data_IF_509152661482
#
_entry.id   IF_509152661482
#
_cell.length_a   1.000
_cell.length_b   1.000
_cell.length_c   1.000
_cell.angle_alpha   90.00
_cell.angle_beta   90.00
_cell.angle_gamma   90.00
#
_symmetry.space_group_name_H-M   'P 1'
#
loop_
_entity.id
_entity.type
_entity.pdbx_description
1 polymer ?
#
# COMPACT_ATOMS: atom_id res chain seq x y z
N UNK A 1 8.31 -13.33 10.62
CA UNK A 1 6.85 -12.02 11.01
C UNK A 1 6.66 -12.18 9.46
N UNK A 2 5.15 -12.38 8.85
CA UNK A 2 4.46 -12.21 7.69
C UNK A 2 3.41 -10.94 7.81
N UNK A 3 3.96 -10.01 7.78
CA UNK A 3 3.00 -8.51 7.55
C UNK A 3 2.83 -8.14 6.08
N UNK A 4 1.92 -7.23 5.89
CA UNK A 4 1.58 -6.47 4.81
C UNK A 4 2.97 -5.84 4.02
N UNK A 5 3.04 -5.51 3.12
CA UNK A 5 4.52 -5.11 2.25
C UNK A 5 4.26 -3.52 2.45
N UNK A 6 5.20 -3.08 3.31
CA UNK A 6 6.02 -1.58 3.50
C UNK A 6 6.10 -1.56 1.76
N UNK A 7 5.87 0.11 1.28
CA UNK A 7 6.30 0.39 0.01
C UNK A 7 7.28 1.92 0.27
N UNK A 8 8.51 1.56 0.88
CA UNK A 8 9.36 2.76 1.15
C UNK A 8 9.88 3.65 0.23
N UNK A 9 10.03 2.97 -1.63
CA UNK A 9 10.84 3.77 -2.26
C UNK A 9 10.63 2.91 -3.86
N UNK A 10 11.12 4.06 -4.23
CA UNK A 10 10.71 3.32 -5.85
C UNK A 10 11.59 2.17 -6.34
N UNK A 11 12.09 1.86 -5.75
CA UNK A 11 13.16 0.52 -5.81
C UNK A 11 11.86 -1.02 -5.69
N UNK A 12 11.17 -0.47 -4.30
CA UNK A 12 10.29 -1.26 -4.09
C UNK A 12 9.08 -1.59 -4.52
N UNK A 13 8.62 -0.03 -5.25
CA UNK A 13 7.72 -0.24 -6.47
C UNK A 13 7.90 -1.10 -7.31
N UNK A 14 8.93 -0.71 -8.24
CA UNK A 14 9.32 -1.93 -9.09
C UNK A 14 9.62 -2.99 -9.07
N UNK A 15 9.89 -3.39 -8.22
CA UNK A 15 10.59 -5.11 -7.68
C UNK A 15 9.30 -5.73 -7.24
N UNK A 16 8.40 -4.73 -6.89
CA UNK A 16 6.70 -5.22 -6.71
C UNK A 16 5.54 -5.09 -8.21
N UNK A 17 5.98 -4.48 -8.47
CA UNK A 17 5.15 -4.70 -10.40
C UNK A 17 5.87 -5.74 -11.03
N UNK A 18 7.04 -6.46 -11.12
CA UNK A 18 7.96 -7.09 -11.30
C UNK A 18 7.64 -8.64 -11.20
N UNK A 19 7.39 -8.99 -9.68
CA UNK A 19 7.33 -9.67 -8.97
C UNK A 19 6.13 -10.24 -8.36
N UNK A 20 4.54 -9.19 -9.32
CA UNK A 20 3.25 -9.32 -9.14
C UNK A 20 2.72 -10.67 -10.17
N UNK A 21 1.92 -11.88 -9.67
CA UNK A 21 1.59 -12.53 -10.85
C UNK A 21 0.10 -11.99 -11.14
N UNK A 22 0.13 -10.87 -11.70
CA UNK A 22 -1.18 -10.29 -12.35
C UNK A 22 -2.47 -10.98 -12.83
N UNK A 23 -1.93 -12.17 -13.17
CA UNK A 23 -3.05 -13.29 -13.38
C UNK A 23 -4.31 -13.73 -11.96
N UNK A 24 -3.51 -13.54 -11.24
CA UNK A 24 -4.01 -14.06 -9.70
C UNK A 24 -4.75 -12.71 -8.86
N UNK A 25 -4.36 -11.46 -9.49
CA UNK A 25 -5.11 -10.77 -8.97
C UNK A 25 -6.33 -9.77 -9.17
N UNK A 26 -7.05 -10.63 -10.09
CA UNK A 26 -8.73 -10.30 -10.02
C UNK A 26 -8.75 -9.52 -11.18
N UNK A 27 -9.99 -8.76 -11.96
CA UNK A 27 -9.88 -8.05 -13.05
C UNK A 27 -9.61 -6.98 -12.78
N UNK A 28 -9.74 -6.04 -11.06
CA UNK A 28 -8.82 -4.93 -11.11
C UNK A 28 -7.13 -4.69 -10.57
N UNK A 29 -6.83 -5.47 -10.97
CA UNK A 29 -5.24 -5.59 -10.53
C UNK A 29 -4.86 -4.73 -9.27
N UNK A 30 -5.61 -4.49 -8.09
CA UNK A 30 -5.44 -3.70 -6.76
C UNK A 30 -5.31 -4.37 -5.73
N UNK A 31 -3.93 -4.70 -5.43
CA UNK A 31 -3.70 -5.26 -3.96
C UNK A 31 -3.33 -4.31 -2.56
N UNK A 32 -3.83 -4.89 -1.36
CA UNK A 32 -3.49 -4.81 -0.61
C UNK A 32 -1.51 -4.24 -0.27
N UNK A 33 -1.52 -3.47 0.63
CA UNK A 33 -0.26 -3.41 1.00
C UNK A 33 -0.81 -2.18 2.24
N UNK A 34 0.83 -2.64 3.14
CA UNK A 34 0.81 -2.19 4.72
C UNK A 34 0.32 -0.74 5.36
N UNK A 35 -0.55 0.03 3.95
CA UNK A 35 -0.67 1.38 4.01
C UNK A 35 -1.31 1.42 5.39
N UNK A 36 -2.32 1.96 5.99
CA UNK A 36 -3.62 2.43 6.38
C UNK A 36 -3.97 3.57 7.34
N UNK A 37 -5.16 4.14 6.89
CA UNK A 37 -5.40 5.56 7.06
C UNK A 37 -5.86 5.49 9.06
N UNK A 38 -4.80 5.98 9.85
CA UNK A 38 -4.95 6.14 11.63
C UNK A 38 -5.55 7.39 11.91
N UNK A 39 -6.21 8.13 12.71
CA UNK A 39 -7.38 8.57 12.97
C UNK A 39 -6.81 10.41 12.33
N UNK A 40 -5.66 10.27 12.33
CA UNK A 40 -4.88 11.53 11.99
C UNK A 40 -4.01 11.61 10.39
N UNK A 41 -3.56 10.77 10.61
CA UNK A 41 -2.47 10.57 9.66
C UNK A 41 -2.40 8.70 8.90
N UNK A 42 -1.51 8.64 7.85
CA UNK A 42 -1.45 7.48 7.10
C UNK A 42 -0.64 6.78 7.80
N UNK A 43 -0.13 5.70 7.85
CA UNK A 43 1.00 4.67 9.16
C UNK A 43 1.07 3.62 7.95
N UNK A 44 2.56 2.68 8.16
CA UNK A 44 2.94 1.56 7.95
C UNK A 44 2.09 0.77 8.87
N UNK A 45 1.89 -0.98 8.37
CA UNK A 45 1.39 -1.63 9.05
C UNK A 45 2.68 -2.73 10.20
N UNK A 46 3.93 -2.46 9.55
CA UNK A 46 4.74 -3.06 9.98
C UNK A 46 5.20 -1.96 11.08
N UNK A 47 5.18 -2.93 12.41
CA UNK A 47 5.78 -2.31 13.95
C UNK A 47 6.99 -1.59 13.83
N UNK A 48 7.89 -2.30 13.44
CA UNK A 48 9.60 -2.17 13.54
C UNK A 48 9.68 -1.10 12.73
N UNK A 49 9.66 0.25 13.80
CA UNK A 49 10.09 1.68 13.63
C UNK A 49 11.74 1.89 12.78
N UNK A 50 12.95 0.52 13.33
CA UNK A 50 13.62 0.60 12.98
C UNK A 50 14.45 0.40 11.90
N UNK A 51 13.22 -0.25 10.95
CA UNK A 51 13.25 -0.85 9.68
C UNK A 51 13.25 0.15 8.75
N UNK A 52 12.78 1.35 9.07
CA UNK A 52 12.16 2.50 8.44
C UNK A 52 13.77 3.60 8.83
N UNK A 53 14.59 3.39 7.57
CA UNK A 53 15.68 4.21 7.82
C UNK A 53 15.11 5.35 6.96
N UNK A 54 15.86 7.06 7.34
CA UNK A 54 15.93 8.05 7.21
C UNK A 54 15.14 8.19 5.74
N UNK A 55 13.80 8.59 6.36
CA UNK A 55 12.49 8.86 5.92
C UNK A 55 12.06 8.30 4.91
N UNK A 56 12.38 6.87 4.69
CA UNK A 56 11.85 5.70 3.79
C UNK A 56 10.40 5.89 4.41
N UNK A 57 9.91 6.03 5.54
CA UNK A 57 8.47 6.36 6.12
C UNK A 57 7.42 7.25 5.07
N UNK A 58 8.33 8.38 4.51
CA UNK A 58 7.75 9.49 4.04
C UNK A 58 7.19 9.48 2.45
N UNK A 59 7.93 8.00 2.04
CA UNK A 59 7.90 7.85 0.37
C UNK A 59 6.47 7.64 0.25
N UNK A 60 5.53 8.74 -0.62
CA UNK A 60 4.45 8.66 -1.26
C UNK A 60 4.60 8.17 -3.19
N UNK A 61 3.52 7.05 -3.44
CA UNK A 61 2.98 7.15 -4.78
C UNK A 61 1.60 7.19 -4.88
N UNK A 62 1.05 7.70 -4.43
CA UNK A 62 -0.49 8.01 -4.28
C UNK A 62 -0.69 8.65 -5.81
N UNK A 63 -1.79 7.93 -6.65
CA UNK A 63 -2.35 8.51 -7.70
C UNK A 63 -3.01 10.08 -7.53
N UNK A 64 -2.72 10.49 -8.67
CA UNK A 64 -3.51 12.08 -8.96
C UNK A 64 -5.12 12.27 -8.25
N UNK A 65 -4.34 12.97 -7.30
CA UNK A 65 -6.71 13.50 -6.58
C UNK A 65 -6.43 12.07 -5.45
N UNK A 66 -5.37 11.44 -5.26
CA UNK A 66 -5.42 10.25 -3.75
C UNK A 66 -4.36 11.33 -2.93
N UNK A 67 -4.50 11.08 -1.15
CA UNK A 67 -5.75 10.32 -1.10
C UNK A 67 -7.03 11.16 -0.91
N UNK A 68 -8.41 10.70 -1.30
CA UNK A 68 -9.78 10.92 -1.31
C UNK A 68 -10.40 10.73 -0.33
N UNK A 69 -9.87 10.35 0.82
CA UNK A 69 -10.30 9.59 2.10
C UNK A 69 -11.44 10.86 3.00
N UNK A 70 -12.48 10.67 2.92
CA UNK A 70 -13.45 10.81 4.11
C UNK A 70 -13.84 11.08 5.58
N UNK A 71 -13.44 11.85 6.23
CA UNK A 71 -14.03 11.37 7.39
C UNK A 71 -14.77 10.17 7.94
N UNK A 72 -14.53 9.66 9.39
CA UNK A 72 -15.15 8.60 9.83
C UNK A 72 -15.06 7.43 9.17
N UNK A 73 -14.96 6.92 8.13
CA UNK A 73 -14.54 5.72 7.17
C UNK A 73 -12.74 4.94 7.38
N UNK A 74 -13.17 4.03 7.73
CA UNK A 74 -11.60 3.27 7.66
C UNK A 74 -11.01 3.20 6.19
N UNK A 75 -9.95 3.78 6.17
CA UNK A 75 -9.45 3.54 4.84
C UNK A 75 -7.89 2.74 4.94
N UNK A 76 -7.69 1.96 3.91
CA UNK A 76 -6.93 1.27 3.56
C UNK A 76 -6.05 1.81 2.17
N UNK A 77 -4.52 1.94 2.26
CA UNK A 77 -3.81 1.93 0.94
C UNK A 77 -3.85 0.58 0.16
N UNK A 78 -4.35 0.70 -1.50
CA UNK A 78 -3.73 -0.78 -2.21
C UNK A 78 -2.95 -0.17 -3.71
N UNK A 79 -2.12 -0.89 -3.99
CA UNK A 79 -1.52 -0.61 -5.27
C UNK A 79 -1.99 -1.38 -6.73
N UNK A 80 -2.24 -0.35 -7.46
CA UNK A 80 -2.34 -0.82 -8.47
C UNK A 80 -1.11 -1.09 -9.88
N UNK A 81 -0.97 -2.54 -9.74
CA UNK A 81 -0.05 -3.12 -9.84
C UNK A 81 0.76 -2.31 -11.19
N UNK A 82 0.01 -2.17 -11.90
CA UNK A 82 0.26 -2.26 -13.67
C UNK A 82 1.01 -0.33 -13.72
N UNK A 83 0.86 0.36 -12.70
CA UNK A 83 1.21 1.69 -12.85
C UNK A 83 2.00 1.69 -11.02
N UNK A 84 2.16 1.04 -10.47
CA UNK A 84 2.67 0.99 -9.02
C UNK A 84 2.58 2.13 -8.44
N UNK A 85 1.28 2.62 -8.90
CA UNK A 85 0.05 4.11 -7.42
C UNK A 85 -0.48 3.36 -6.78
N UNK A 86 -0.54 4.45 -5.94
CA UNK A 86 -1.66 4.07 -4.74
C UNK A 86 -2.98 4.84 -4.26
N UNK A 87 -4.08 4.14 -3.89
CA UNK A 87 -5.42 4.53 -3.64
C UNK A 87 -5.62 4.33 -2.01
N UNK A 88 -6.60 4.83 -1.53
CA UNK A 88 -6.75 4.83 -0.61
C UNK A 88 -8.50 4.30 -0.80
N UNK A 89 -9.17 3.24 -0.18
CA UNK A 89 -10.31 2.59 -0.38
C UNK A 89 -10.57 2.22 1.17
N UNK A 90 -11.84 1.84 1.38
CA UNK A 90 -12.13 1.74 2.21
C UNK A 90 -12.20 0.21 2.57
N UNK A 91 -11.45 -0.36 3.88
CA UNK A 91 -10.85 -1.31 4.14
C UNK A 91 -11.88 -2.37 4.02
N UNK A 92 -13.34 -2.36 4.18
CA UNK A 92 -13.92 -3.87 3.68
C UNK A 92 -13.66 -4.56 2.12
N UNK A 93 -13.20 -3.71 1.13
CA UNK A 93 -13.17 -4.14 0.27
C UNK A 93 -12.62 -5.32 -0.20
N UNK A 94 -13.03 -6.39 -0.89
CA UNK A 94 -12.44 -7.57 -0.99
C UNK A 94 -11.25 -7.38 -2.13
N UNK A 95 -10.04 -7.19 -1.84
CA UNK A 95 -8.80 -7.03 -3.07
C UNK A 95 -7.64 -8.48 -2.32
N UNK A 96 -6.73 -8.74 -3.33
CA UNK A 96 -5.69 -9.35 -3.19
C UNK A 96 -4.87 -8.66 -2.40
N UNK A 97 -3.70 -9.32 -1.66
CA UNK A 97 -2.72 -8.33 -0.60
C UNK A 97 -1.36 -9.16 -1.08
N UNK A 98 -0.50 -7.93 -0.64
CA UNK A 98 1.10 -8.10 -1.20
C UNK A 98 1.74 -8.06 0.23
N UNK A 99 2.15 -9.40 0.54
CA UNK A 99 3.01 -9.74 1.72
C UNK A 99 4.41 -9.52 1.83
N UNK A 100 5.47 -9.06 2.92
CA UNK A 100 6.37 -9.28 3.11
C UNK A 100 6.86 -10.29 4.30
N UNK A 101 8.47 -10.77 4.04
CA UNK A 101 8.14 -12.11 4.85
C UNK A 101 9.54 -12.10 5.88
#
# INVERSE_FOLDING_TARGET
YTDLVTVDSYSTVTTLNSLADVTQMGSTKHAWIGLYFDVIDWKWSLSDEDFYKNNEATYTNWYPGQPDSIWYTEYCGNIYVDQGRWWDTPCDNLLSSICSN
#
